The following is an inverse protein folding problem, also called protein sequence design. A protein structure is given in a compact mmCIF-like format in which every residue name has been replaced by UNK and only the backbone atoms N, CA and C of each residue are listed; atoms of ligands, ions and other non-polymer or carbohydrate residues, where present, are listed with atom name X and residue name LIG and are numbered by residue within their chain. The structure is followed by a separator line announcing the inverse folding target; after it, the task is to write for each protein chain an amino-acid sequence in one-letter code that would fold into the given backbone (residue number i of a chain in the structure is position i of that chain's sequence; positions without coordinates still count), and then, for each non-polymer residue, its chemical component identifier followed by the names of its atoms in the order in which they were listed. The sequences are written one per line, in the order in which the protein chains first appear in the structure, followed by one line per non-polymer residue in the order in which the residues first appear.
data_IF_285107762000
#
_entry.id   IF_285107762000
#
_cell.length_a   1.000
_cell.length_b   1.000
_cell.length_c   1.000
_cell.angle_alpha   90.00
_cell.angle_beta   90.00
_cell.angle_gamma   90.00
#
_symmetry.space_group_name_H-M   'P 1'
#
loop_
_entity.id
_entity.type
_entity.pdbx_description
1 polymer ?
#
# COMPACT_ATOMS: atom_id res chain seq x y z
N UNK A 1 2.90 0.35 -15.58
CA UNK A 1 2.18 0.30 -14.70
C UNK A 1 1.83 1.75 -14.10
N UNK A 2 0.90 1.75 -13.58
CA UNK A 2 0.61 3.56 -13.04
C UNK A 2 1.36 3.86 -12.29
N UNK A 3 1.92 2.83 -11.62
CA UNK A 3 2.58 3.88 -10.37
C UNK A 3 4.29 3.77 -10.49
N UNK A 4 5.04 3.70 -11.83
CA UNK A 4 6.01 3.82 -12.48
C UNK A 4 6.56 5.09 -12.44
N UNK A 5 5.95 5.78 -12.58
CA UNK A 5 5.69 7.63 -12.81
C UNK A 5 5.72 8.20 -11.56
N UNK A 6 4.96 7.95 -10.76
CA UNK A 6 4.83 8.98 -9.32
C UNK A 6 6.57 7.81 -8.81
N UNK A 7 6.83 6.85 -8.92
CA UNK A 7 7.95 6.01 -8.01
C UNK A 7 9.64 6.89 -8.77
N UNK A 8 9.35 7.06 -9.90
CA UNK A 8 10.01 7.82 -10.67
C UNK A 8 10.49 9.09 -10.11
N UNK A 9 10.14 9.92 -9.74
CA UNK A 9 9.53 11.02 -9.54
C UNK A 9 10.02 11.11 -7.94
N UNK A 10 9.75 10.23 -6.91
CA UNK A 10 10.37 9.89 -5.87
C UNK A 10 11.82 9.37 -5.53
N UNK A 11 12.37 8.53 -6.52
CA UNK A 11 13.33 8.78 -6.47
C UNK A 11 14.23 9.23 -6.89
N UNK A 12 14.09 10.46 -7.79
CA UNK A 12 14.66 11.25 -8.95
C UNK A 12 15.28 12.54 -7.72
N UNK A 13 14.68 12.24 -6.44
CA UNK A 13 14.89 13.80 -5.58
C UNK A 13 16.10 13.85 -4.90
N UNK A 14 16.66 14.88 -4.64
CA UNK A 14 18.13 15.08 -4.72
C UNK A 14 18.27 14.67 -3.26
N UNK A 15 19.57 14.27 -2.87
CA UNK A 15 19.95 13.53 -1.48
C UNK A 15 19.76 11.79 -1.30
N UNK A 16 18.93 11.37 -2.48
CA UNK A 16 18.44 10.36 -2.03
C UNK A 16 17.55 9.83 -0.81
N UNK A 17 16.72 10.97 -0.84
CA UNK A 17 15.89 10.68 0.49
C UNK A 17 14.62 9.72 0.52
N UNK A 18 14.23 9.39 -0.99
CA UNK A 18 13.59 8.25 -0.75
C UNK A 18 14.44 7.09 -1.67
N UNK A 19 14.29 5.60 -1.42
CA UNK A 19 15.02 4.56 -2.02
C UNK A 19 13.93 3.63 -2.06
N UNK A 20 13.98 3.09 -3.19
CA UNK A 20 13.23 1.78 -3.58
C UNK A 20 13.90 0.35 -2.42
N UNK A 21 13.23 0.01 -1.70
CA UNK A 21 13.61 -1.12 -0.93
C UNK A 21 12.49 -2.08 -0.64
N UNK A 22 12.65 -3.42 -0.34
CA UNK A 22 12.17 -4.47 -0.54
C UNK A 22 11.73 -4.38 0.82
N UNK A 23 9.80 -4.64 0.69
CA UNK A 23 9.40 -5.13 2.06
C UNK A 23 9.81 -6.19 3.09
N UNK A 24 10.47 -6.65 4.31
CA UNK A 24 11.00 -7.22 4.64
C UNK A 24 9.94 -8.58 4.58
N UNK A 25 9.88 -9.43 4.42
CA UNK A 25 9.62 -10.93 4.74
C UNK A 25 9.06 -11.80 6.12
N UNK A 26 9.80 -11.02 7.01
CA UNK A 26 9.92 -11.69 8.01
C UNK A 26 8.45 -11.57 9.00
N UNK A 27 7.89 -10.76 8.84
CA UNK A 27 6.69 -10.52 9.49
C UNK A 27 5.49 -11.86 9.10
N UNK A 28 5.25 -11.82 7.53
CA UNK A 28 4.55 -13.06 7.28
C UNK A 28 5.08 -13.87 7.29
N UNK A 29 6.76 -14.61 7.38
CA UNK A 29 7.03 -15.93 7.35
C UNK A 29 6.91 -15.98 9.30
N UNK A 30 7.04 -15.10 9.92
CA UNK A 30 6.57 -14.98 11.49
C UNK A 30 4.98 -15.88 11.65
N UNK A 31 4.43 -15.05 10.87
CA UNK A 31 2.95 -15.55 11.42
C UNK A 31 2.43 -16.51 10.58
N UNK A 32 3.68 -17.57 9.39
CA UNK A 32 3.37 -19.11 9.35
C UNK A 32 3.89 -19.77 9.94
N UNK A 33 4.72 -19.61 10.68
CA UNK A 33 5.39 -20.39 12.24
C UNK A 33 4.53 -20.56 13.19
N UNK A 34 3.76 -19.30 13.86
CA UNK A 34 2.89 -19.14 14.40
C UNK A 34 1.47 -19.86 14.14
N UNK A 35 1.26 -20.25 12.63
CA UNK A 35 -0.10 -20.57 12.21
C UNK A 35 0.61 -22.21 12.43
N UNK A 36 1.91 -22.81 12.10
CA UNK A 36 1.93 -24.10 11.62
C UNK A 36 2.16 -24.35 13.91
N UNK A 37 3.04 -24.03 14.47
CA UNK A 37 2.57 -24.06 16.25
C UNK A 37 1.19 -24.44 16.50
N UNK A 38 0.72 -23.68 15.95
CA UNK A 38 -0.80 -23.54 16.78
C UNK A 38 -1.53 -24.88 16.03
N UNK A 39 -1.48 -25.06 15.22
CA UNK A 39 -1.85 -26.44 14.48
C UNK A 39 -1.12 -27.74 15.12
N UNK A 40 -0.17 -27.21 15.23
CA UNK A 40 0.79 -28.69 16.47
C UNK A 40 -0.04 -28.74 17.58
N UNK A 41 0.12 -27.65 18.37
CA UNK A 41 -0.18 -28.00 19.79
C UNK A 41 -2.05 -28.24 19.75
N UNK A 42 -2.64 -28.01 19.08
CA UNK A 42 -3.65 -28.59 19.05
C UNK A 42 -4.09 -29.86 18.13
N UNK A 43 -2.99 -30.46 17.54
CA UNK A 43 -3.35 -31.67 17.20
C UNK A 43 -2.57 -32.81 18.70
N UNK A 44 -1.48 -32.27 19.61
CA UNK A 44 -0.79 -33.15 20.38
C UNK A 44 -1.06 -32.63 21.67
N UNK A 45 -1.77 -31.17 21.84
CA UNK A 45 -1.72 -31.29 23.40
C UNK A 45 -3.45 -30.85 23.92
N UNK A 46 -4.07 -30.75 22.93
CA UNK A 46 -5.91 -30.55 23.18
C UNK A 46 -6.62 -31.84 23.44
N UNK A 47 -7.38 -32.11 24.45
CA UNK A 47 -8.61 -33.18 24.47
C UNK A 47 -9.62 -32.93 23.59
N UNK A 48 -9.84 -33.65 22.72
CA UNK A 48 -10.86 -33.31 21.47
C UNK A 48 -11.99 -33.71 22.19
N UNK A 49 -12.16 -33.35 23.84
CA UNK A 49 -13.21 -33.75 24.82
C UNK A 49 -14.21 -31.96 24.32
N UNK A 50 -13.09 -30.99 23.89
CA UNK A 50 -13.63 -29.38 24.13
C UNK A 50 -13.58 -28.67 22.34
N UNK A 51 -14.36 -29.73 21.54
CA UNK A 51 -14.55 -29.69 20.21
C UNK A 51 -14.56 -27.99 19.70
N UNK A 52 -15.15 -26.89 20.86
CA UNK A 52 -15.28 -25.71 20.30
C UNK A 52 -13.88 -24.59 20.51
N UNK A 53 -12.90 -25.43 21.46
CA UNK A 53 -11.56 -24.63 21.39
C UNK A 53 -10.58 -25.04 20.22
N UNK A 54 -11.00 -26.59 19.85
CA UNK A 54 -10.24 -26.90 19.06
C UNK A 54 -10.56 -26.77 17.87
N UNK A 55 -11.68 -26.38 17.41
CA UNK A 55 -11.99 -25.38 16.01
C UNK A 55 -11.23 -24.26 16.11
N UNK A 56 -11.47 -23.26 16.99
CA UNK A 56 -11.31 -22.24 16.47
C UNK A 56 -9.97 -21.56 16.74
N UNK A 57 -8.88 -22.88 17.48
CA UNK A 57 -7.33 -22.66 16.82
C UNK A 57 -6.94 -23.34 16.00
N UNK A 58 -7.60 -24.18 15.59
CA UNK A 58 -7.12 -25.09 14.24
C UNK A 58 -8.00 -23.72 12.97
N UNK A 59 -9.09 -23.03 12.90
CA UNK A 59 -9.25 -21.89 12.14
C UNK A 59 -8.15 -20.96 12.06
N UNK A 60 -8.25 -20.49 13.19
CA UNK A 60 -6.71 -19.08 13.75
C UNK A 60 -5.45 -19.99 13.16
N UNK A 61 -5.02 -21.07 13.57
CA UNK A 61 -3.61 -21.28 12.50
C UNK A 61 -3.68 -21.57 11.43
N UNK A 62 -4.91 -21.99 10.93
CA UNK A 62 -5.01 -21.92 9.04
C UNK A 62 -4.85 -21.04 8.54
N UNK A 63 -5.65 -19.75 9.14
CA UNK A 63 -5.39 -18.35 8.69
C UNK A 63 -4.56 -17.63 8.78
N UNK A 64 -3.76 -17.99 9.76
CA UNK A 64 -2.37 -17.38 10.08
C UNK A 64 -1.36 -18.06 9.05
N UNK A 65 -1.46 -19.32 9.09
CA UNK A 65 -0.26 -20.19 7.60
C UNK A 65 -0.79 -19.63 5.71
N UNK A 66 -1.97 -19.26 5.87
CA UNK A 66 -2.05 -19.10 4.40
C UNK A 66 -1.87 -17.65 4.41
N UNK A 67 -2.10 -16.97 5.28
CA UNK A 67 -1.59 -15.68 5.16
C UNK A 67 -0.24 -15.23 4.91
N UNK A 68 0.44 -16.06 6.30
CA UNK A 68 1.94 -16.08 5.81
C UNK A 68 2.43 -16.70 4.70
N UNK A 69 1.95 -17.88 4.01
CA UNK A 69 2.33 -18.15 3.18
C UNK A 69 2.58 -17.66 1.51
N UNK A 70 0.75 -16.90 1.63
CA UNK A 70 0.64 -16.08 0.59
C UNK A 70 1.10 -15.21 0.24
N UNK A 71 1.32 -14.21 1.01
CA UNK A 71 2.74 -12.74 1.22
C UNK A 71 3.59 -13.66 0.97
N UNK A 72 3.61 -14.26 1.71
CA UNK A 72 5.85 -14.45 1.44
C UNK A 72 5.74 -15.00 0.05
N UNK A 73 5.06 -15.91 -0.68
CA UNK A 73 5.63 -15.78 -2.23
C UNK A 73 5.36 -14.65 -2.89
N UNK A 74 4.15 -14.14 -2.48
CA UNK A 74 3.86 -13.17 -3.58
C UNK A 74 5.24 -11.99 -3.54
N UNK A 75 5.74 -11.78 -2.25
CA UNK A 75 6.54 -11.33 -1.91
C UNK A 75 8.03 -11.33 -2.76
N UNK A 76 8.57 -12.89 -2.69
CA UNK A 76 9.45 -13.50 -3.03
C UNK A 76 9.44 -13.18 -4.56
N UNK A 77 8.18 -13.56 -5.29
CA UNK A 77 7.96 -13.73 -6.39
C UNK A 77 8.26 -12.41 -7.51
N UNK A 78 7.28 -11.39 -6.74
CA UNK A 78 6.96 -10.53 -7.22
C UNK A 78 8.50 -9.20 -7.57
N UNK A 79 9.04 -9.55 -6.35
CA UNK A 79 10.70 -8.78 -6.15
C UNK A 79 10.07 -7.05 -6.28
N UNK A 80 8.89 -6.92 -5.93
CA UNK A 80 8.55 -5.17 -5.59
C UNK A 80 9.34 -4.59 -5.09
N UNK A 81 9.88 -3.41 -5.14
CA UNK A 81 10.41 -2.41 -4.54
C UNK A 81 9.27 -1.81 -3.64
N UNK A 82 9.15 -0.91 -3.14
CA UNK A 82 8.50 0.46 -2.37
C UNK A 82 9.00 1.01 -2.08
N UNK A 83 8.72 2.80 -2.41
CA UNK A 83 8.92 3.99 -1.85
C UNK A 83 9.31 3.62 -0.54
N UNK A 84 10.89 3.70 0.54
CA UNK A 84 11.13 4.23 1.70
C UNK A 84 12.01 5.09 1.62
N UNK A 85 11.09 6.45 2.89
CA UNK A 85 12.05 7.63 3.32
C UNK A 85 13.12 7.52 4.21
N UNK A 86 14.03 7.28 3.94
CA UNK A 86 15.62 7.91 4.26
C UNK A 86 15.58 8.31 5.86
N UNK A 87 14.66 9.36 5.85
CA UNK A 87 14.57 10.21 7.31
C UNK A 87 13.70 10.07 7.89
N UNK A 88 12.75 9.57 7.66
CA UNK A 88 11.54 9.05 8.17
C UNK A 88 11.91 7.56 8.82
N UNK A 89 12.56 6.80 8.45
CA UNK A 89 13.17 5.32 8.16
C UNK A 89 11.81 4.53 8.22
N UNK A 90 10.87 4.78 7.33
CA UNK A 90 9.47 3.65 6.97
C UNK A 90 9.45 3.62 5.68
N UNK A 91 8.68 3.11 4.96
CA UNK A 91 8.41 3.19 4.12
C UNK A 91 6.60 3.85 3.59
N UNK A 92 7.03 4.51 2.71
CA UNK A 92 5.81 5.50 2.34
C UNK A 92 4.02 5.06 2.42
N UNK A 93 3.09 5.43 2.62
CA UNK A 93 1.92 4.99 2.73
C UNK A 93 1.62 5.22 1.24
N UNK A 94 1.41 4.09 0.25
CA UNK A 94 0.76 4.33 -0.45
C UNK A 94 -1.21 4.08 -0.36
N UNK A 95 -2.43 5.31 -1.08
CA UNK A 95 -3.28 5.53 -1.21
C UNK A 95 -3.86 5.71 -2.69
N UNK A 96 -4.85 5.21 -2.84
CA UNK A 96 -5.37 5.24 -4.37
C UNK A 96 -6.73 6.26 -4.05
N UNK A 97 -7.63 6.66 -4.71
CA UNK A 97 -8.28 7.32 -4.83
C UNK A 97 -9.08 7.89 -6.12
N UNK A 98 -10.55 7.44 -6.05
CA UNK A 98 -11.05 7.79 -7.55
C UNK A 98 -12.00 8.98 -7.65
N UNK A 99 -12.37 9.91 -8.38
CA UNK A 99 -12.90 10.98 -9.08
C UNK A 99 -13.52 11.05 -10.15
N UNK A 100 -14.78 11.98 -10.26
CA UNK A 100 -15.60 12.33 -11.43
C UNK A 100 -14.45 13.38 -12.29
N UNK A 101 -14.79 13.46 -13.24
CA UNK A 101 -14.27 14.30 -14.48
C UNK A 101 -14.26 15.35 -14.20
N UNK A 102 -15.46 16.31 -13.76
CA UNK A 102 -15.50 17.35 -13.22
C UNK A 102 -14.93 17.97 -12.20
N UNK A 103 -13.94 17.03 -11.29
CA UNK A 103 -13.02 17.61 -10.51
C UNK A 103 -11.76 17.55 -10.70
N UNK A 104 -11.71 17.09 -12.24
CA UNK A 104 -10.25 17.54 -12.59
C UNK A 104 -9.34 18.96 -12.13
N UNK A 105 -10.09 20.18 -12.54
CA UNK A 105 -9.60 21.64 -12.66
C UNK A 105 -9.28 21.52 -11.10
N UNK A 106 -10.01 21.17 -10.35
CA UNK A 106 -9.90 21.62 -8.62
C UNK A 106 -8.80 20.29 -8.04
N UNK A 107 -8.39 19.35 -8.51
CA UNK A 107 -7.62 18.30 -8.33
C UNK A 107 -5.99 18.87 -8.83
N UNK A 108 -6.26 19.31 -10.17
CA UNK A 108 -4.98 20.18 -10.48
C UNK A 108 -4.62 21.52 -9.46
N UNK A 109 -5.51 21.99 -9.21
CA UNK A 109 -4.82 23.19 -8.09
C UNK A 109 -4.59 23.33 -6.79
N UNK A 110 -5.23 21.84 -5.91
CA UNK A 110 -5.14 21.08 -4.97
C UNK A 110 -3.96 20.52 -4.75
N UNK A 111 -3.46 19.68 -5.67
CA UNK A 111 -2.11 18.82 -5.86
C UNK A 111 -0.84 20.05 -6.33
N UNK A 112 -1.43 21.34 -7.28
CA UNK A 112 -0.11 22.26 -7.23
C UNK A 112 0.20 23.34 -5.84
N UNK A 113 -0.82 23.18 -5.33
CA UNK A 113 -0.90 24.27 -3.46
C UNK A 113 -0.23 22.97 -2.83
N UNK A 114 -0.07 21.98 -2.69
CA UNK A 114 -0.34 20.65 -1.88
C UNK A 114 -0.99 20.43 -0.36
N UNK A 115 -2.33 21.35 -1.34
CA UNK A 115 -3.68 21.23 0.11
C UNK A 115 -4.53 19.79 0.13
N UNK A 116 -3.91 19.27 0.98
CA UNK A 116 -4.39 17.81 0.94
C UNK A 116 -5.71 18.25 1.77
N UNK A 117 -6.13 19.47 2.40
CA UNK A 117 -7.42 19.11 3.56
C UNK A 117 -8.37 19.48 2.01
N UNK A 118 -8.30 20.41 0.81
CA UNK A 118 -8.58 20.13 -0.31
C UNK A 118 -9.19 19.52 -0.70
N UNK A 119 -8.16 18.44 -1.18
CA UNK A 119 -8.50 16.72 -1.72
C UNK A 119 -9.19 15.88 -0.63
N UNK A 120 -9.18 15.99 0.63
CA UNK A 120 -9.79 15.27 1.32
C UNK A 120 -11.32 15.45 1.37
N UNK A 121 -11.62 16.80 0.85
CA UNK A 121 -13.02 17.23 0.97
C UNK A 121 -13.84 16.82 -0.11
N UNK A 122 -12.75 16.81 -1.04
CA UNK A 122 -13.36 15.87 -2.42
C UNK A 122 -14.37 14.72 -2.16
N UNK A 123 -15.56 14.76 -2.85
CA UNK A 123 -16.10 13.11 -3.00
C UNK A 123 -15.90 12.00 -3.60
N UNK A 124 -15.57 11.04 -3.39
CA UNK A 124 -15.01 10.39 -4.00
C UNK A 124 -15.88 9.71 -5.11
N UNK A 125 -15.47 8.87 -6.29
CA UNK A 125 -16.83 8.60 -7.17
C UNK A 125 -16.30 7.13 -6.86
N UNK A 126 -17.52 6.32 -7.53
CA UNK A 126 -17.21 4.55 -8.11
C UNK A 126 -16.89 4.78 -9.50
N UNK A 127 -16.88 5.62 -9.78
CA UNK A 127 -16.46 6.00 -11.47
C UNK A 127 -15.15 6.23 -11.37
N UNK A 128 -14.29 5.24 -12.06
CA UNK A 128 -13.11 5.66 -12.32
C UNK A 128 -12.75 6.31 -13.64
N UNK A 129 -13.26 7.50 -13.47
CA UNK A 129 -12.48 8.57 -14.36
C UNK A 129 -11.46 9.34 -14.15
N UNK A 130 -11.21 9.55 -13.30
CA UNK A 130 -9.94 10.05 -12.63
C UNK A 130 -9.46 8.95 -11.36
N UNK A 131 -8.19 9.13 -11.62
CA UNK A 131 -7.34 8.39 -10.14
C UNK A 131 -6.42 9.24 -9.60
N UNK A 132 -6.26 9.27 -8.43
CA UNK A 132 -5.23 10.39 -7.61
C UNK A 132 -4.45 8.90 -6.95
N UNK A 133 -3.32 9.60 -7.41
CA UNK A 133 -2.25 8.09 -6.39
C UNK A 133 -1.55 9.34 -5.78
N UNK A 134 -1.22 8.53 -3.97
CA UNK A 134 -1.00 9.45 -3.54
C UNK A 134 0.73 8.29 -2.68
N UNK A 135 1.72 8.74 -2.53
CA UNK A 135 2.70 8.28 -1.55
C UNK A 135 2.66 9.13 -0.20
N UNK A 136 2.31 8.98 0.89
CA UNK A 136 2.80 9.97 1.82
C UNK A 136 3.87 9.61 2.53
N UNK A 137 5.00 10.07 3.69
CA UNK A 137 5.72 9.82 4.47
C UNK A 137 4.57 9.91 6.15
N UNK A 138 4.83 9.16 6.52
CA UNK A 138 4.03 8.59 8.12
C UNK A 138 4.27 9.72 8.68
N UNK A 139 5.34 10.38 8.86
CA UNK A 139 5.59 12.13 9.33
C UNK A 139 5.42 12.90 8.84
N UNK A 140 4.50 13.07 7.77
CA UNK A 140 4.20 14.28 6.20
C UNK A 140 4.84 14.94 5.94
N UNK A 141 6.63 14.36 5.96
CA UNK A 141 7.51 15.34 5.88
C UNK A 141 7.68 15.54 4.16
N UNK A 142 6.92 14.43 3.29
CA UNK A 142 6.67 14.32 2.10
C UNK A 142 5.57 13.85 1.86
N UNK A 143 5.10 14.19 0.72
CA UNK A 143 3.48 13.79 -0.18
C UNK A 143 4.15 13.46 -1.60
N UNK A 144 3.89 13.09 -2.15
CA UNK A 144 4.02 12.70 -3.76
C UNK A 144 2.58 12.59 -4.24
N UNK A 145 2.10 12.80 -5.25
CA UNK A 145 0.65 12.98 -5.97
C UNK A 145 1.16 12.45 -7.29
N UNK A 146 0.28 12.11 -7.89
CA UNK A 146 0.06 11.25 -9.62
C UNK A 146 -1.39 11.21 -9.87
N UNK A 147 -1.74 12.56 -10.38
CA UNK A 147 -3.40 12.26 -11.43
C UNK A 147 -3.15 11.60 -12.81
N UNK A 148 -4.19 10.60 -12.94
CA UNK A 148 -4.30 9.93 -14.07
C UNK A 148 -5.82 10.58 -14.45
N UNK A 149 -5.62 10.19 -16.05
CA UNK A 149 -7.10 10.68 -16.15
C UNK A 149 -7.43 9.18 -17.30
N UNK A 150 -8.97 8.41 -17.20
CA UNK A 150 -9.09 7.29 -17.90
C UNK A 150 -9.16 8.05 -19.63
N UNK A 151 -8.55 7.48 -20.52
CA UNK A 151 -8.79 7.95 -22.16
C UNK A 151 -8.52 7.08 -22.81
N UNK A 152 -8.92 6.30 -23.89
CA UNK A 152 -8.77 5.31 -24.93
C UNK A 152 -8.58 4.46 -24.39
N UNK A 153 -9.46 3.40 -23.29
CA UNK A 153 -8.97 2.33 -22.76
C UNK A 153 -7.76 2.30 -22.03
N UNK A 154 -7.21 3.41 -21.24
CA UNK A 154 -6.16 3.41 -20.44
C UNK A 154 -6.27 4.34 -19.52
N UNK A 155 -5.64 4.39 -18.48
CA UNK A 155 -5.19 5.58 -18.01
C UNK A 155 -3.93 6.25 -18.11
N UNK A 156 -3.89 7.81 -18.77
CA UNK A 156 -2.95 8.14 -19.26
C UNK A 156 -2.34 9.79 -17.86
N UNK A 157 -1.38 9.55 -17.82
CA UNK A 157 -1.16 11.00 -16.58
C UNK A 157 -1.49 12.15 -17.10
N UNK A 158 -2.04 13.22 -16.36
CA UNK A 158 -2.61 14.28 -16.41
C UNK A 158 -1.68 15.51 -16.60
N UNK A 159 -0.64 14.97 -15.90
CA UNK A 159 0.67 16.01 -15.22
C UNK A 159 1.33 15.55 -14.69
N UNK A 160 2.93 15.83 -14.52
CA UNK A 160 4.39 15.45 -14.11
C UNK A 160 3.52 15.13 -12.58
N UNK A 161 4.11 14.04 -11.83
CA UNK A 161 4.17 13.67 -10.41
C UNK A 161 4.46 14.55 -9.89
N UNK A 162 3.94 15.60 -8.70
CA UNK A 162 4.22 16.25 -7.70
C UNK A 162 4.95 15.97 -6.41
N UNK A 163 6.21 16.28 -5.76
CA UNK A 163 6.36 15.64 -4.80
C UNK A 163 6.34 17.02 -3.84
N UNK A 164 5.91 17.25 -2.65
CA UNK A 164 5.45 17.97 -1.73
C UNK A 164 6.74 18.02 -0.56
N UNK A 165 7.46 18.74 -0.19
CA UNK A 165 7.97 18.37 1.03
C UNK A 165 7.17 19.28 2.01
N UNK A 166 7.18 18.91 3.13
CA UNK A 166 6.53 20.31 3.88
C UNK A 166 7.70 20.59 5.20
#
# INVERSE_FOLDING_TARGET
MITDDICKALYALPGGVVTPRRRTIAMPTFATAIGLVLLIVNFIAIDHSDGATAMTIISVGILLLLYGVITTTIRLVTKQTAPYDEQALCFMRYDERYYELEHLNTLIKAIEHGDNEAIEQLPESNVSSLILITYRSPANMRTAYALYEYKEFGYRLVQEPKVITN
#
